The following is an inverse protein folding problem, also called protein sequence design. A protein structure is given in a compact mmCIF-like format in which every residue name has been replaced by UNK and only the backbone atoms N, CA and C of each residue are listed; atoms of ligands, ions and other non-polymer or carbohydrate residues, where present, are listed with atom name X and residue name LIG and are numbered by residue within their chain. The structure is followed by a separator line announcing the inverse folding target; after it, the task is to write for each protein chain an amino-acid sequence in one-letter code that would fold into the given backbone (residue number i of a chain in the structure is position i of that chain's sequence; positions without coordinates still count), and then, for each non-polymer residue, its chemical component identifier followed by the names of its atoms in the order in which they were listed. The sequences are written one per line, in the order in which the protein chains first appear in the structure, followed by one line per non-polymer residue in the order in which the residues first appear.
data_IF_363114224273
#
_entry.id   IF_363114224273
#
_cell.length_a   1.000
_cell.length_b   1.000
_cell.length_c   1.000
_cell.angle_alpha   90.00
_cell.angle_beta   90.00
_cell.angle_gamma   90.00
#
_symmetry.space_group_name_H-M   'P 1'
#
loop_
_entity.id
_entity.type
_entity.pdbx_description
1 polymer ?
#
# COMPACT_ATOMS: atom_id res chain seq x y z
N UNK A 1 17.71 -1.39 19.93
CA UNK A 1 16.54 -1.52 19.61
C UNK A 1 15.94 -3.14 20.23
N UNK A 2 14.50 -3.45 20.61
CA UNK A 2 13.91 -4.60 20.36
C UNK A 2 13.25 -4.67 19.01
N UNK A 3 13.56 -5.98 18.70
CA UNK A 3 12.69 -6.70 17.35
C UNK A 3 11.53 -5.24 17.17
N UNK A 4 11.26 -5.41 15.97
CA UNK A 4 9.73 -4.94 15.65
C UNK A 4 8.66 -6.09 16.11
N UNK A 5 7.54 -5.81 16.33
CA UNK A 5 6.42 -6.72 17.12
C UNK A 5 5.33 -7.23 16.05
N UNK A 6 5.56 -5.75 15.54
CA UNK A 6 4.07 -5.94 13.99
C UNK A 6 4.88 -5.12 12.84
N UNK A 7 3.73 -5.40 11.94
CA UNK A 7 4.33 -4.30 10.90
C UNK A 7 4.18 -3.39 10.96
N UNK A 8 3.30 -2.81 11.30
CA UNK A 8 3.09 -0.93 11.80
C UNK A 8 4.09 -0.40 12.66
N UNK A 9 4.80 -1.09 13.68
CA UNK A 9 5.72 -1.06 14.29
C UNK A 9 7.55 -0.44 13.33
N UNK A 10 7.60 -0.92 11.93
CA UNK A 10 8.28 -0.73 11.00
C UNK A 10 8.30 0.42 10.80
N UNK A 11 6.95 1.14 10.53
CA UNK A 11 6.73 2.74 9.88
C UNK A 11 7.47 3.51 11.44
N UNK A 12 6.72 2.90 12.39
CA UNK A 12 6.69 4.07 13.55
C UNK A 12 8.02 3.99 14.15
N UNK A 13 8.76 2.90 13.90
CA UNK A 13 10.08 2.68 14.48
C UNK A 13 11.07 3.78 13.40
N UNK A 14 11.07 3.96 12.34
CA UNK A 14 11.50 4.79 10.88
C UNK A 14 10.92 6.47 11.08
N UNK A 15 10.25 6.49 11.70
CA UNK A 15 9.37 7.93 11.57
C UNK A 15 10.04 8.16 13.13
N UNK A 16 9.83 7.51 13.92
CA UNK A 16 10.83 7.93 15.26
C UNK A 16 12.24 8.10 14.48
N UNK A 17 13.09 7.89 13.79
CA UNK A 17 14.45 8.52 13.83
C UNK A 17 14.82 9.22 12.64
N UNK A 18 13.87 9.25 11.09
CA UNK A 18 14.07 9.72 9.86
C UNK A 18 12.42 10.60 9.85
N UNK A 19 11.92 11.14 10.71
CA UNK A 19 10.88 11.72 10.30
C UNK A 19 10.44 12.91 9.32
N UNK A 20 11.21 13.46 8.89
CA UNK A 20 11.71 14.59 8.13
C UNK A 20 12.43 14.27 6.93
N UNK A 21 12.80 12.72 6.26
CA UNK A 21 13.32 12.49 5.53
C UNK A 21 12.52 11.99 4.88
N UNK A 22 13.11 11.70 3.24
CA UNK A 22 11.87 11.26 2.14
C UNK A 22 11.72 9.21 2.54
N UNK A 23 10.33 9.60 2.31
CA UNK A 23 10.20 7.99 1.98
C UNK A 23 10.34 7.44 0.83
N UNK A 24 8.92 7.95 0.40
CA UNK A 24 8.34 8.11 -1.14
C UNK A 24 9.21 9.19 -2.08
N UNK A 25 9.82 9.32 -3.09
CA UNK A 25 10.11 10.55 -3.85
C UNK A 25 9.85 9.49 -5.81
N UNK A 26 9.66 10.59 -6.61
CA UNK A 26 9.46 10.05 -7.87
C UNK A 26 8.11 10.87 -8.21
N UNK A 27 7.55 9.84 -9.13
CA UNK A 27 6.20 10.75 -9.79
C UNK A 27 5.21 10.25 -8.91
N UNK A 28 3.81 11.24 -8.47
CA UNK A 28 2.83 11.61 -7.68
C UNK A 28 3.39 12.04 -6.67
N UNK A 29 2.91 12.16 -5.60
CA UNK A 29 2.77 12.92 -3.99
C UNK A 29 4.32 11.97 -3.77
N UNK A 30 5.46 13.14 -3.69
CA UNK A 30 6.46 13.07 -2.73
C UNK A 30 6.00 13.13 -1.25
N UNK A 31 6.60 12.44 -0.30
CA UNK A 31 6.22 12.11 0.93
C UNK A 31 7.57 11.65 1.79
N UNK A 32 7.97 12.43 3.35
CA UNK A 32 8.37 12.22 4.58
C UNK A 32 7.44 10.85 5.46
N UNK A 33 8.63 10.50 6.13
CA UNK A 33 8.00 9.82 6.74
C UNK A 33 7.49 10.15 7.86
N UNK A 34 7.42 11.55 8.22
CA UNK A 34 6.13 11.84 9.33
C UNK A 34 4.83 11.90 8.52
N UNK A 35 5.07 12.78 7.29
CA UNK A 35 3.81 12.84 6.53
C UNK A 35 3.32 10.66 6.59
N UNK A 36 3.72 10.24 5.93
CA UNK A 36 3.01 9.07 5.37
C UNK A 36 2.97 8.49 7.39
N UNK A 37 3.20 8.50 8.11
CA UNK A 37 3.09 8.16 9.27
C UNK A 37 1.48 8.87 9.22
N UNK A 38 1.53 10.25 9.34
CA UNK A 38 0.14 10.89 9.63
C UNK A 38 -0.85 10.30 9.03
N UNK A 39 -0.88 10.53 7.68
CA UNK A 39 -1.49 9.74 6.31
C UNK A 39 -2.10 8.72 6.77
N UNK A 40 -1.30 7.71 6.70
CA UNK A 40 -1.42 5.95 7.37
C UNK A 40 -2.60 6.05 8.41
N UNK A 41 -2.00 7.08 9.85
CA UNK A 41 -3.06 6.81 10.55
C UNK A 41 -4.27 7.30 10.32
N UNK A 42 -4.34 8.33 9.37
CA UNK A 42 -5.72 9.37 9.60
C UNK A 42 -6.62 8.13 8.58
N UNK A 43 -5.63 7.67 7.26
CA UNK A 43 -6.82 6.35 7.25
C UNK A 43 -6.95 5.35 7.90
N UNK A 44 -5.95 4.93 9.20
CA UNK A 44 -6.03 3.63 10.18
C UNK A 44 -8.35 3.91 10.92
N UNK A 45 -7.84 5.29 11.31
CA UNK A 45 -8.77 5.82 11.86
C UNK A 45 -10.38 6.04 10.95
N UNK A 46 -9.83 6.16 10.01
CA UNK A 46 -11.29 6.47 8.92
C UNK A 46 -11.74 4.74 8.99
N UNK A 47 -11.01 4.03 8.29
CA UNK A 47 -11.43 2.18 8.55
C UNK A 47 -12.28 2.11 9.98
N UNK A 48 -11.41 1.94 11.28
CA UNK A 48 -12.31 1.76 12.12
C UNK A 48 -13.67 2.51 12.63
N UNK A 49 -13.70 4.00 12.67
CA UNK A 49 -14.81 4.63 11.92
C UNK A 49 -15.89 4.31 10.84
N UNK A 50 -15.58 3.62 9.81
CA UNK A 50 -16.51 2.63 8.81
C UNK A 50 -16.76 1.31 9.56
N UNK A 51 -16.51 1.01 10.76
CA UNK A 51 -16.77 0.04 11.14
C UNK A 51 -16.01 -1.29 11.06
N UNK A 52 -14.66 -1.03 10.27
CA UNK A 52 -13.82 -2.74 10.08
C UNK A 52 -13.45 -2.82 11.59
N UNK A 53 -13.68 -4.53 11.03
CA UNK A 53 -13.09 -5.09 12.21
C UNK A 53 -11.76 -6.04 11.40
N UNK A 54 -11.34 -6.53 12.72
CA UNK A 54 -9.91 -7.49 12.30
C UNK A 54 -10.28 -8.58 11.66
N UNK A 55 -9.05 -8.43 10.72
CA UNK A 55 -9.30 -9.04 9.24
C UNK A 55 -10.40 -9.00 8.22
N UNK A 56 -10.90 -7.71 8.29
CA UNK A 56 -11.60 -7.02 7.18
C UNK A 56 -10.96 -6.77 6.11
N UNK A 57 -11.45 -6.73 4.78
CA UNK A 57 -10.33 -6.60 3.64
C UNK A 57 -10.62 -5.28 3.31
N UNK A 58 -9.52 -4.18 2.84
CA UNK A 58 -9.41 -2.72 1.87
C UNK A 58 -8.67 -3.37 0.85
N UNK A 59 -9.43 -3.14 -0.42
CA UNK A 59 -9.21 -3.82 -1.97
C UNK A 59 -8.51 -1.95 -2.52
N UNK A 60 -7.34 -2.18 -3.03
CA UNK A 60 -6.85 -1.17 -3.69
C UNK A 60 -6.85 -1.40 -5.36
N UNK A 61 -7.25 -0.85 -6.52
CA UNK A 61 -7.51 -1.24 -7.62
C UNK A 61 -6.95 0.36 -8.18
N UNK A 62 -5.41 0.26 -8.60
CA UNK A 62 -4.73 1.43 -8.91
C UNK A 62 -3.34 1.17 -9.80
N UNK A 63 -3.06 1.57 -10.38
CA UNK A 63 -1.55 2.11 -10.75
C UNK A 63 -0.79 2.50 -9.37
N UNK A 64 0.79 2.24 -9.07
CA UNK A 64 1.17 2.48 -8.51
C UNK A 64 1.00 3.75 -7.78
N UNK A 65 0.67 4.26 -6.75
CA UNK A 65 0.39 5.44 -5.71
C UNK A 65 0.69 5.32 -4.37
N UNK A 66 1.31 6.90 -3.76
CA UNK A 66 1.41 7.16 -2.50
C UNK A 66 0.45 6.38 -1.46
N UNK A 67 -0.92 6.47 -2.15
CA UNK A 67 -2.11 6.13 -1.06
C UNK A 67 -1.96 4.37 -1.10
N UNK A 68 -1.36 3.72 -1.87
CA UNK A 68 -1.15 2.16 -1.50
C UNK A 68 -0.10 2.32 -0.24
N UNK A 69 0.87 2.96 0.07
CA UNK A 69 1.60 2.91 1.34
C UNK A 69 1.01 3.06 2.23
N UNK A 70 0.25 4.47 2.34
CA UNK A 70 -0.87 5.04 3.20
C UNK A 70 -1.98 4.07 3.44
N UNK A 71 -2.57 3.17 2.71
CA UNK A 71 -3.50 2.29 3.10
C UNK A 71 -2.29 1.05 3.47
N UNK A 72 -1.55 0.45 3.33
CA UNK A 72 -0.52 -0.59 4.18
C UNK A 72 -0.66 -0.36 4.75
N UNK A 73 -0.07 0.43 5.46
CA UNK A 73 0.44 0.84 7.15
C UNK A 73 -0.84 1.08 7.56
N UNK A 74 -2.25 1.95 7.18
CA UNK A 74 -3.32 1.74 8.13
C UNK A 74 -3.82 0.56 8.33
N UNK A 75 -4.34 -0.57 7.06
CA UNK A 75 -4.55 -2.12 7.39
C UNK A 75 -3.68 -2.04 8.18
N UNK A 76 -2.42 -1.95 8.35
CA UNK A 76 -1.37 -2.86 9.56
C UNK A 76 -2.06 -2.17 10.95
N UNK A 77 -2.23 -1.07 11.03
CA UNK A 77 -2.33 -0.25 11.98
C UNK A 77 -3.96 -0.66 12.66
N UNK A 78 -5.02 -0.73 12.04
CA UNK A 78 -6.17 -1.16 12.10
C UNK A 78 -7.11 -2.27 12.31
N UNK A 79 -6.11 -3.56 12.11
CA UNK A 79 -6.09 -4.71 12.29
C UNK A 79 -6.83 -5.42 10.63
N UNK A 80 -6.92 -4.80 9.92
CA UNK A 80 -7.12 -4.92 8.75
C UNK A 80 -6.07 -5.87 7.52
N UNK A 81 -6.41 -6.06 6.60
CA UNK A 81 -6.04 -7.02 5.47
C UNK A 81 -5.85 -6.13 4.45
N UNK A 82 -4.95 -5.58 3.43
CA UNK A 82 -4.74 -4.62 2.35
C UNK A 82 -4.75 -6.16 0.93
N UNK A 83 -5.54 -5.67 0.19
CA UNK A 83 -6.09 -6.76 -0.99
C UNK A 83 -5.42 -5.93 -2.50
N UNK A 84 -4.04 -5.65 -2.69
CA UNK A 84 -3.72 -4.90 -3.86
C UNK A 84 -4.71 -5.78 -5.17
N UNK A 85 -5.06 -5.51 -6.31
CA UNK A 85 -5.63 -5.66 -7.10
C UNK A 85 -4.98 -5.25 -8.34
N UNK A 86 -4.82 -6.12 -9.45
CA UNK A 86 -4.11 -6.18 -10.46
C UNK A 86 -4.90 -4.96 -11.56
N UNK A 87 -4.65 -3.75 -12.08
CA UNK A 87 -5.40 -2.64 -12.46
C UNK A 87 -5.27 -3.24 -14.29
N UNK A 88 -4.55 -4.18 -14.51
CA UNK A 88 -4.72 -4.83 -15.87
C UNK A 88 -5.39 -6.08 -16.14
N UNK A 89 -6.20 -6.40 -15.09
CA UNK A 89 -7.41 -7.60 -15.24
C UNK A 89 -8.68 -6.77 -15.89
N UNK A 90 -9.23 -7.62 -16.12
CA UNK A 90 -10.81 -7.26 -16.91
C UNK A 90 -11.63 -7.19 -16.11
N UNK A 91 -12.97 -6.15 -16.36
CA UNK A 91 -14.06 -6.50 -15.53
C UNK A 91 -14.56 -7.61 -14.61
N UNK A 92 -15.05 -8.65 -15.77
CA UNK A 92 -15.19 -9.83 -15.01
C UNK A 92 -14.03 -10.32 -13.82
N UNK A 93 -13.10 -10.53 -14.62
CA UNK A 93 -11.78 -10.91 -13.74
C UNK A 93 -11.95 -9.91 -12.07
N UNK A 94 -12.14 -8.66 -12.04
CA UNK A 94 -11.93 -8.02 -10.73
C UNK A 94 -13.55 -7.98 -9.81
N UNK A 95 -14.21 -8.34 -10.86
CA UNK A 95 -15.71 -8.52 -9.94
C UNK A 95 -15.17 -9.77 -9.58
N UNK A 96 -14.82 -11.05 -10.02
CA UNK A 96 -14.40 -12.41 -9.03
C UNK A 96 -13.67 -11.98 -8.39
N UNK A 97 -12.63 -11.50 -8.34
CA UNK A 97 -11.70 -11.05 -6.96
C UNK A 97 -12.44 -10.53 -5.92
N UNK A 98 -13.02 -9.00 -6.10
CA UNK A 98 -14.03 -8.75 -5.00
C UNK A 98 -15.27 -9.68 -4.59
N UNK A 99 -15.82 -10.98 -5.51
CA UNK A 99 -16.95 -11.52 -4.64
C UNK A 99 -15.96 -12.35 -3.84
N UNK A 100 -14.53 -12.85 -4.22
CA UNK A 100 -13.77 -14.18 -3.53
C UNK A 100 -13.13 -13.29 -1.94
N UNK A 101 -12.66 -12.04 -2.24
CA UNK A 101 -12.52 -11.31 -1.00
C UNK A 101 -12.97 -11.11 -0.46
N UNK A 102 -14.51 -10.55 -1.15
CA UNK A 102 -15.53 -9.43 -0.53
C UNK A 102 -15.32 -8.55 0.59
N UNK A 103 -14.30 -7.17 0.02
CA UNK A 103 -13.77 -6.51 1.00
C UNK A 103 -15.12 -5.22 1.36
N UNK A 104 -14.73 -4.57 2.78
CA UNK A 104 -15.42 -3.72 3.15
C UNK A 104 -15.38 -2.77 2.36
N UNK A 105 -13.97 -2.08 2.32
CA UNK A 105 -13.50 -0.79 1.21
C UNK A 105 -13.04 -1.41 -0.19
N UNK A 106 -13.37 -0.09 -0.88
CA UNK A 106 -12.81 -0.41 -2.37
C UNK A 106 -11.88 1.49 -2.42
N UNK A 107 -10.49 1.00 -2.65
CA UNK A 107 -9.93 2.64 -2.70
C UNK A 107 -9.48 1.99 -4.41
N UNK A 108 -9.60 3.52 -5.27
CA UNK A 108 -9.56 3.18 -6.86
C UNK A 108 -9.31 4.47 -7.26
N UNK A 109 -8.10 4.08 -8.32
CA UNK A 109 -7.87 5.48 -9.19
C UNK A 109 -8.65 5.88 -9.90
N UNK A 110 -9.01 7.08 -10.22
CA UNK A 110 -10.54 7.85 -11.17
C UNK A 110 -10.85 7.07 -12.29
N UNK A 111 -9.54 6.95 -13.35
CA UNK A 111 -9.71 6.26 -14.49
C UNK A 111 -9.96 4.61 -14.53
N UNK A 112 -9.94 3.67 -13.45
CA UNK A 112 -10.40 2.42 -13.15
C UNK A 112 -11.54 2.22 -12.78
N UNK A 113 -12.44 3.45 -11.98
CA UNK A 113 -13.86 3.54 -11.90
C UNK A 113 -15.06 2.67 -12.40
N UNK A 114 -15.31 2.81 -13.97
CA UNK A 114 -16.18 1.97 -14.30
C UNK A 114 -16.04 0.58 -14.44
N UNK A 115 -14.08 -0.05 -13.86
CA UNK A 115 -14.22 -1.51 -13.81
C UNK A 115 -14.58 -2.35 -12.48
N UNK A 116 -15.25 -1.09 -11.81
CA UNK A 116 -15.69 -2.09 -10.30
C UNK A 116 -17.26 -1.99 -10.56
N UNK A 117 -17.29 -3.34 -10.18
CA UNK A 117 -19.01 -3.77 -10.46
C UNK A 117 -20.29 -3.20 -9.68
N UNK A 118 -21.31 -2.82 -10.53
CA UNK A 118 -22.26 -2.34 -9.65
C UNK A 118 -22.64 -2.75 -8.51
N UNK A 119 -22.72 -4.03 -8.75
CA UNK A 119 -23.33 -5.23 -7.33
C UNK A 119 -22.13 -4.62 -5.98
N UNK A 120 -20.94 -4.06 -6.04
CA UNK A 120 -19.97 -4.05 -5.22
C UNK A 120 -20.69 -2.47 -4.19
N UNK A 121 -21.48 -3.15 -2.89
CA UNK A 121 -21.56 -2.21 -2.03
C UNK A 121 -20.86 -1.69 -0.41
N UNK A 122 -19.87 -1.94 -0.49
CA UNK A 122 -19.10 -1.85 0.55
C UNK A 122 -18.74 -0.31 0.30
N UNK A 123 -17.30 0.75 1.18
CA UNK A 123 -17.41 1.92 1.06
C UNK A 123 -16.31 1.64 -0.23
N UNK A 124 -16.53 3.18 -1.54
CA UNK A 124 -16.19 3.18 -1.93
C UNK A 124 -15.21 4.63 -2.32
N UNK A 125 -14.23 4.82 -2.59
CA UNK A 125 -13.55 5.71 -2.25
C UNK A 125 -12.05 6.24 -3.46
N UNK A 126 -12.34 7.35 -4.21
CA UNK A 126 -11.43 7.48 -5.38
C UNK A 126 -11.10 8.13 -5.14
N UNK A 127 -9.23 8.41 -6.05
CA UNK A 127 -8.38 9.35 -5.68
C UNK A 127 -8.07 9.73 -7.65
N UNK A 128 -7.52 10.89 -7.75
CA UNK A 128 -6.61 10.81 -8.68
C UNK A 128 -5.05 10.81 -8.76
N UNK A 129 -4.19 10.79 -9.64
CA UNK A 129 -2.73 11.07 -9.51
C UNK A 129 -3.08 12.38 -10.55
N UNK A 130 -3.74 12.87 -10.79
CA UNK A 130 -3.74 14.01 -11.97
C UNK A 130 -4.61 14.98 -11.33
N UNK A 131 -5.01 14.92 -10.21
CA UNK A 131 -5.69 15.89 -9.24
C UNK A 131 -6.63 15.67 -8.59
N UNK A 132 -7.51 16.76 -8.31
CA UNK A 132 -8.80 16.30 -7.75
C UNK A 132 -10.03 15.25 -8.24
N UNK A 133 -9.85 14.13 -8.22
CA UNK A 133 -11.17 13.39 -8.63
C UNK A 133 -12.58 13.84 -8.97
N UNK A 134 -13.14 13.93 -9.86
CA UNK A 134 -15.01 13.78 -9.99
C UNK A 134 -15.29 12.41 -9.14
N UNK A 135 -15.70 12.58 -7.92
CA UNK A 135 -16.86 11.80 -7.44
C UNK A 135 -17.82 11.30 -8.27
N UNK A 136 -18.09 9.99 -8.89
CA UNK A 136 -19.03 9.44 -9.32
C UNK A 136 -20.26 9.03 -8.03
N UNK A 137 -21.43 9.21 -8.27
CA UNK A 137 -22.66 9.02 -7.76
C UNK A 137 -22.14 7.96 -6.24
N UNK A 138 -22.03 7.95 -5.44
CA UNK A 138 -22.68 6.98 -4.47
C UNK A 138 -20.80 6.57 -4.04
N UNK A 139 -19.75 7.52 -4.44
CA UNK A 139 -18.20 7.71 -4.14
C UNK A 139 -18.12 8.60 -3.31
N UNK A 140 -17.06 8.64 -2.47
CA UNK A 140 -16.33 9.73 -1.80
C UNK A 140 -15.34 9.43 -2.79
N UNK A 141 -14.51 10.96 -2.65
CA UNK A 141 -12.96 10.87 -2.58
C UNK A 141 -12.12 10.77 -1.38
N UNK A 142 -10.71 10.04 -1.61
CA UNK A 142 -10.11 9.54 -0.82
C UNK A 142 -9.43 10.81 -0.35
N UNK A 143 -9.37 11.26 -0.82
CA UNK A 143 -8.56 13.17 0.26
C UNK A 143 -9.38 13.75 1.18
N UNK A 144 -10.83 13.72 0.65
CA UNK A 144 -11.82 14.38 1.80
C UNK A 144 -12.11 13.19 2.98
N UNK A 145 -12.26 11.89 2.21
CA UNK A 145 -12.37 10.91 3.67
C UNK A 145 -11.02 10.92 4.79
N UNK A 146 -9.66 10.79 3.95
CA UNK A 146 -8.82 11.01 4.79
C UNK A 146 -8.51 12.70 6.00
N UNK A 147 -9.01 13.44 5.68
CA UNK A 147 -9.11 14.67 5.78
C UNK A 147 -9.62 14.90 6.62
N UNK A 148 -10.71 14.34 6.76
CA UNK A 148 -11.89 13.91 8.09
C UNK A 148 -10.75 13.54 9.49
N UNK A 149 -10.15 12.63 9.28
CA UNK A 149 -9.85 11.79 10.27
C UNK A 149 -8.35 12.42 11.06
N UNK A 150 -8.66 12.17 12.41
CA UNK A 150 -7.23 11.91 13.57
C UNK A 150 -5.94 11.58 12.95
N UNK A 151 -5.27 12.15 13.11
CA UNK A 151 -4.04 11.60 12.73
C UNK A 151 -3.03 10.93 13.95
N UNK A 152 -4.28 10.72 14.86
CA UNK A 152 -3.55 9.83 15.92
C UNK A 152 -3.47 7.98 15.68
N UNK A 153 -1.77 7.75 16.18
CA UNK A 153 -2.14 6.27 15.87
C UNK A 153 -3.40 5.08 16.76
N UNK A 154 -3.97 4.55 16.13
CA UNK A 154 -5.25 3.90 16.77
C UNK A 154 -4.53 2.61 17.65
N UNK A 155 -3.37 1.96 17.15
CA UNK A 155 -2.61 1.04 17.74
C UNK A 155 -3.64 -0.25 17.98
N UNK A 156 -4.16 -0.47 17.08
CA UNK A 156 -4.98 -1.67 16.72
C UNK A 156 -4.25 -2.62 15.17
N UNK A 157 -3.18 -3.05 16.20
CA UNK A 157 -2.26 -3.61 14.76
C UNK A 157 -2.67 -5.16 14.66
N UNK A 158 -2.69 -4.99 13.46
CA UNK A 158 -2.42 -6.37 12.90
C UNK A 158 -1.19 -7.18 13.88
N UNK A 159 -0.89 -8.84 14.08
CA UNK A 159 -0.28 -9.42 15.58
C UNK A 159 0.15 -10.79 14.88
N UNK A 160 0.67 -11.26 14.73
CA UNK A 160 0.99 -12.88 15.16
C UNK A 160 0.80 -13.79 13.86
N UNK A 161 0.00 -14.46 13.20
CA UNK A 161 -0.95 -15.49 12.60
C UNK A 161 -1.83 -14.33 12.00
N UNK A 162 -2.43 -12.92 12.41
CA UNK A 162 -3.60 -11.56 11.68
C UNK A 162 -3.04 -11.95 10.46
N UNK A 163 -4.22 -11.29 9.51
CA UNK A 163 -4.19 -11.59 8.05
C UNK A 163 -3.55 -9.64 7.90
N UNK A 164 -2.25 -9.90 6.91
CA UNK A 164 -1.73 -8.65 6.61
C UNK A 164 -2.17 -8.18 4.96
N UNK A 165 -2.03 -9.25 4.04
CA UNK A 165 -1.97 -8.96 3.07
C UNK A 165 -3.21 -10.33 2.19
N UNK A 166 -3.47 -10.12 1.08
CA UNK A 166 -4.14 -10.81 0.13
C UNK A 166 -3.77 -10.44 -1.28
N UNK A 167 -2.26 -11.07 -2.16
CA UNK A 167 -2.01 -11.08 -3.03
C UNK A 167 -2.63 -12.18 -4.05
N UNK A 168 -3.50 -11.57 -5.45
CA UNK A 168 -4.08 -12.79 -6.16
C UNK A 168 -3.04 -12.93 -7.47
N UNK A 169 -2.55 -14.26 -7.38
CA UNK A 169 -1.81 -14.84 -8.30
C UNK A 169 -2.67 -15.28 -10.12
N UNK A 170 -2.60 -15.12 -11.09
CA UNK A 170 -2.51 -15.93 -11.96
C UNK A 170 -2.64 -17.73 -11.47
N UNK A 171 -3.55 -17.97 -11.33
CA UNK A 171 -4.07 -19.60 -10.86
C UNK A 171 -3.97 -20.23 -12.65
N UNK A 172 -3.42 -21.52 -12.40
CA UNK A 172 -3.10 -22.14 -13.37
C UNK A 172 -4.14 -23.02 -13.87
N UNK A 173 -5.35 -22.76 -12.99
CA UNK A 173 -6.96 -23.83 -12.92
C UNK A 173 -8.01 -22.63 -13.50
N UNK A 174 -7.56 -21.37 -13.98
CA UNK A 174 -8.42 -20.13 -15.01
C UNK A 174 -8.62 -19.49 -14.24
N UNK A 175 -8.60 -19.36 -12.81
CA UNK A 175 -9.39 -18.20 -12.00
C UNK A 175 -8.45 -17.69 -11.07
N UNK A 176 -7.43 -16.30 -10.79
CA UNK A 176 -6.82 -16.30 -9.37
C UNK A 176 -7.13 -16.59 -8.46
N UNK A 177 -5.94 -16.84 -7.40
CA UNK A 177 -6.41 -17.49 -6.05
C UNK A 177 -5.54 -16.22 -5.34
N UNK A 178 -5.81 -16.14 -4.19
CA UNK A 178 -5.46 -15.14 -3.18
C UNK A 178 -4.87 -16.03 -2.07
N UNK A 179 -3.29 -15.74 -1.98
CA UNK A 179 -2.60 -15.56 -1.44
C UNK A 179 -2.01 -14.94 0.17
N UNK A 180 -2.30 -15.77 1.31
CA UNK A 180 -2.99 -14.63 2.25
C UNK A 180 -1.60 -14.41 2.63
N UNK A 181 -1.15 -13.64 3.21
CA UNK A 181 0.41 -13.33 3.91
C UNK A 181 0.03 -13.14 5.69
N UNK A 182 0.60 -13.41 6.57
CA UNK A 182 0.33 -13.10 7.50
C UNK A 182 1.45 -11.74 8.40
N UNK A 183 1.01 -11.25 9.83
CA UNK A 183 2.23 -10.04 9.97
C UNK A 183 3.13 -10.67 10.04
N UNK A 184 2.96 -12.17 11.09
CA UNK A 184 4.71 -12.48 11.67
C UNK A 184 5.79 -12.87 10.32
N UNK A 185 4.48 -13.22 9.16
CA UNK A 185 5.55 -14.14 7.87
C UNK A 185 6.16 -12.88 7.13
N UNK A 186 5.64 -11.66 7.05
CA UNK A 186 5.78 -10.62 6.54
C UNK A 186 6.93 -9.95 7.63
N UNK A 187 7.03 -9.94 8.98
CA UNK A 187 8.02 -9.59 9.53
C UNK A 187 9.52 -10.65 9.50
N UNK A 188 8.85 -11.54 9.00
CA UNK A 188 9.98 -12.54 9.20
C UNK A 188 10.96 -12.24 7.68
N UNK A 189 10.60 -12.00 6.29
CA UNK A 189 11.05 -11.84 5.12
C UNK A 189 11.81 -10.46 5.82
N UNK A 190 11.11 -9.45 6.35
CA UNK A 190 11.74 -8.27 6.25
C UNK A 190 13.16 -8.18 7.25
N UNK A 191 13.11 -9.17 8.11
CA UNK A 191 14.45 -9.44 8.89
C UNK A 191 15.69 -10.13 7.79
N UNK A 192 14.70 -11.41 7.51
CA UNK A 192 15.82 -12.08 6.73
C UNK A 192 16.20 -11.19 5.55
N UNK A 193 15.67 -10.89 4.54
CA UNK A 193 16.09 -10.07 3.30
C UNK A 193 17.22 -8.42 4.10
N UNK A 194 16.20 -7.82 5.04
CA UNK A 194 17.21 -6.79 5.50
C UNK A 194 18.69 -7.73 6.03
N UNK A 195 18.72 -8.50 6.46
CA UNK A 195 20.09 -8.81 7.00
C UNK A 195 21.06 -9.38 5.85
N UNK A 196 20.36 -9.81 4.64
CA UNK A 196 21.28 -10.07 3.29
C UNK A 196 21.29 -8.98 2.87
N UNK A 197 20.70 -7.95 2.13
CA UNK A 197 21.17 -6.96 1.78
C UNK A 197 21.48 -5.69 1.94
N UNK A 198 21.49 -5.69 3.73
CA UNK A 198 22.01 -4.32 4.24
C UNK A 198 21.72 -2.94 3.88
N UNK A 199 20.35 -2.56 4.04
CA UNK A 199 19.72 -1.73 3.32
C UNK A 199 19.81 -0.60 4.46
N UNK A 200 20.38 0.37 4.29
CA UNK A 200 20.69 1.89 5.02
C UNK A 200 19.64 2.97 4.90
N UNK A 201 19.05 3.98 5.89
CA UNK A 201 18.74 4.89 5.32
C UNK A 201 19.39 5.68 4.20
N UNK A 202 20.60 6.11 3.96
CA UNK A 202 20.61 6.15 2.79
C UNK A 202 20.50 5.76 1.51
N UNK A 203 19.81 4.14 1.23
CA UNK A 203 19.14 3.96 0.50
C UNK A 203 18.26 4.01 -0.38
N UNK A 204 18.40 4.42 -1.76
CA UNK A 204 17.98 4.77 -2.79
C UNK A 204 17.30 3.10 -3.77
N UNK A 205 16.31 3.06 -3.41
CA UNK A 205 15.13 1.88 -3.67
C UNK A 205 14.12 2.52 -4.87
N UNK A 206 15.00 1.71 -6.02
CA UNK A 206 13.78 1.84 -7.63
C UNK A 206 13.35 0.68 -7.51
N UNK A 207 12.02 1.05 -7.59
CA UNK A 207 10.67 -0.51 -7.22
C UNK A 207 9.69 -0.10 -8.91
N UNK A 208 10.63 -0.22 -9.92
CA UNK A 208 9.92 0.02 -11.27
C UNK A 208 8.63 -0.89 -11.38
N UNK A 209 8.31 -2.49 -10.69
CA UNK A 209 7.01 -2.68 -10.50
C UNK A 209 5.78 -2.63 -9.90
N UNK A 210 4.90 -3.25 -10.55
CA UNK A 210 3.61 -3.22 -9.64
C UNK A 210 3.32 -3.69 -8.31
N UNK A 211 3.01 -2.41 -7.50
CA UNK A 211 2.72 -2.71 -6.25
C UNK A 211 1.87 -3.95 -5.48
N UNK A 212 1.39 -4.21 -6.76
CA UNK A 212 0.36 -5.78 -6.21
C UNK A 212 1.09 -7.05 -6.90
N UNK A 213 2.47 -6.57 -7.27
CA UNK A 213 3.47 -8.15 -7.44
C UNK A 213 4.22 -8.01 -5.25
N UNK A 214 4.60 -8.62 -4.90
CA UNK A 214 4.92 -9.37 -3.94
C UNK A 214 6.38 -8.59 -3.80
N UNK A 215 6.84 -9.15 -5.18
CA UNK A 215 8.40 -8.66 -5.21
C UNK A 215 8.39 -7.22 -5.20
N UNK A 216 7.84 -6.44 -5.75
CA UNK A 216 7.70 -4.77 -5.49
C UNK A 216 7.43 -4.54 -4.20
N UNK A 217 6.22 -4.67 -3.82
CA UNK A 217 5.88 -4.38 -2.46
C UNK A 217 6.64 -4.59 -1.43
N UNK A 218 6.84 -5.79 -1.54
CA UNK A 218 8.42 -6.64 -0.10
C UNK A 218 9.36 -5.86 -0.29
N UNK A 219 9.84 -5.51 -1.33
CA UNK A 219 11.19 -4.54 -1.43
C UNK A 219 11.34 -3.25 -0.65
N UNK A 220 10.26 -2.80 -1.24
CA UNK A 220 9.88 -1.14 -1.23
C UNK A 220 9.60 -1.36 0.54
N UNK A 221 9.03 -2.26 1.15
CA UNK A 221 8.62 -2.36 2.53
C UNK A 221 9.95 -2.61 3.36
N UNK A 222 10.86 -3.10 2.81
CA UNK A 222 12.16 -3.65 2.91
C UNK A 222 13.34 -2.33 3.41
N UNK A 223 12.90 -1.50 2.26
CA UNK A 223 13.58 -0.20 2.23
C UNK A 223 13.18 1.02 3.07
N UNK A 224 11.45 1.01 3.30
CA UNK A 224 11.09 1.79 4.03
C UNK A 224 11.12 1.59 5.80
N UNK A 225 11.77 -0.03 5.51
CA UNK A 225 11.73 -0.62 7.33
C UNK A 225 13.28 -0.36 7.87
N UNK A 226 14.01 0.45 6.97
CA UNK A 226 15.39 0.50 7.34
C UNK A 226 15.91 1.97 7.35
N UNK A 227 14.90 2.98 6.60
CA UNK A 227 14.49 4.60 7.04
C UNK A 227 15.34 4.83 5.54
N UNK A 228 14.91 3.86 4.77
CA UNK A 228 15.24 4.09 3.36
C UNK A 228 14.57 4.87 2.32
N UNK A 229 14.60 5.09 1.12
CA UNK A 229 13.35 5.72 0.51
C UNK A 229 12.97 4.93 -1.08
N UNK A 230 11.80 5.03 -1.14
CA UNK A 230 11.44 4.06 -2.36
C UNK A 230 11.37 5.28 -3.70
N UNK A 231 11.70 4.83 -4.88
CA UNK A 231 11.40 5.64 -6.25
C UNK A 231 10.07 5.20 -6.61
N UNK A 232 9.64 5.91 -6.84
CA UNK A 232 7.86 5.48 -7.63
C UNK A 232 7.58 5.78 -8.44
N UNK A 233 6.89 5.14 -9.20
CA UNK A 233 6.81 5.23 -10.64
C UNK A 233 5.28 4.77 -11.35
N UNK A 234 4.44 5.52 -11.93
CA UNK A 234 3.32 5.58 -12.12
C UNK A 234 3.17 4.32 -13.67
N UNK A 235 4.00 4.84 -14.17
CA UNK A 235 4.01 4.36 -15.57
C UNK A 235 6.04 3.84 -16.04
N UNK A 236 6.31 2.46 -15.56
CA UNK A 236 7.35 2.14 -16.49
C UNK A 236 7.80 2.27 -17.87
N UNK A 237 8.89 3.35 -18.30
CA UNK A 237 9.30 2.92 -19.57
C UNK A 237 10.62 3.26 -19.26
N UNK A 238 11.24 2.69 -20.46
CA UNK A 238 13.19 2.06 -19.97
C UNK A 238 13.67 3.54 -20.06
N UNK A 239 12.97 4.74 -20.46
CA UNK A 239 13.41 5.91 -20.56
C UNK A 239 13.42 6.43 -19.44
N UNK A 240 11.79 6.33 -18.68
CA UNK A 240 11.54 7.09 -17.47
C UNK A 240 12.62 6.40 -16.46
N UNK A 241 12.47 5.10 -16.35
CA UNK A 241 13.65 4.46 -15.28
C UNK A 241 15.06 4.63 -15.54
N UNK A 242 15.69 5.22 -16.59
CA UNK A 242 17.28 5.84 -16.36
C UNK A 242 17.44 7.36 -16.04
N UNK A 243 16.27 7.94 -16.27
CA UNK A 243 16.18 9.40 -16.14
C UNK A 243 15.88 9.17 -14.74
N UNK A 244 14.99 8.64 -14.01
CA UNK A 244 14.82 8.48 -12.47
C UNK A 244 15.69 8.26 -11.67
N UNK A 245 16.71 6.88 -12.34
CA UNK A 245 18.18 6.69 -11.79
C UNK A 245 18.84 7.63 -11.38
N UNK A 246 19.29 7.79 -12.33
CA UNK A 246 19.95 9.70 -12.68
C UNK A 246 20.12 10.37 -11.74
N UNK A 247 18.76 11.19 -11.41
CA UNK A 247 18.18 11.72 -10.93
C UNK A 247 18.25 11.52 -9.71
N UNK A 248 18.03 10.81 -9.10
CA UNK A 248 17.94 10.28 -7.59
C UNK A 248 19.18 8.95 -7.15
N UNK A 249 19.78 8.96 -7.69
CA UNK A 249 21.32 8.24 -7.52
C UNK A 249 20.88 6.64 -7.13
N UNK A 250 19.75 6.38 -7.66
CA UNK A 250 19.62 4.61 -7.18
C UNK A 250 20.84 3.91 -6.54
N UNK A 251 20.59 3.23 -5.83
CA UNK A 251 21.37 2.42 -5.16
C UNK A 251 20.80 0.87 -5.00
N UNK A 252 19.83 0.61 -4.95
CA UNK A 252 19.41 -0.70 -5.28
C UNK A 252 18.21 -0.73 -6.06
N UNK A 253 18.50 -1.83 -6.90
CA UNK A 253 17.05 -1.87 -8.27
C UNK A 253 16.18 -2.93 -8.06
N UNK A 254 15.31 -2.85 -8.67
CA UNK A 254 14.68 -5.12 -7.96
C UNK A 254 13.38 -5.21 -8.93
#
# INVERSE_FOLDING_TARGET
MTAPATVADLLRRSSESYADSPAIIGEGRNVTYGELTDRSNAVANGLVAAGLETGDRVAYLARNGTEFWELFFATAKSGAAIVPLNFRLSAPEIEWILDDCSPSVLVVEEHLVEMVPSSFTGLKLVFSQEGEPEAAEGWQTFEAWVGAQSTDDPRLDVRGEGLLSIMYSSGTTGRPKGVTTTSDAMLAAVAAISAELDPSPESVSLVPTPYYHITASGWSLIALANGGRIIQFIEVTPQSKLGLMLAHRATHEI
#
